data_IF_705563201727
#
_entry.id   IF_705563201727
#
_cell.length_a   1.000
_cell.length_b   1.000
_cell.length_c   1.000
_cell.angle_alpha   90.00
_cell.angle_beta   90.00
_cell.angle_gamma   90.00
#
_symmetry.space_group_name_H-M   'P 1'
#
loop_
_entity.id
_entity.type
_entity.pdbx_description
1 polymer ?
#
# COMPACT_ATOMS: atom_id res chain seq x y z
N UNK A 1 -3.31 -45.28 -54.50
CA UNK A 1 -4.78 -44.64 -53.60
C UNK A 1 -3.71 -43.68 -52.52
N UNK A 2 -4.15 -42.09 -52.81
CA UNK A 2 -3.84 -41.46 -51.10
C UNK A 2 -4.94 -42.03 -50.08
N UNK A 3 -4.33 -42.27 -49.20
CA UNK A 3 -4.67 -42.00 -47.68
C UNK A 3 -4.62 -40.85 -47.19
N UNK A 4 -6.06 -40.52 -46.81
CA UNK A 4 -5.87 -39.18 -45.64
C UNK A 4 -6.07 -39.97 -44.66
N UNK A 5 -5.23 -38.67 -44.28
CA UNK A 5 -4.60 -38.76 -42.73
C UNK A 5 -5.94 -38.56 -41.85
N UNK A 6 -6.35 -39.52 -40.65
CA UNK A 6 -7.10 -39.09 -40.02
C UNK A 6 -6.61 -38.18 -38.88
N UNK A 7 -7.80 -37.44 -38.51
CA UNK A 7 -7.61 -36.64 -37.60
C UNK A 7 -7.91 -36.70 -36.37
N UNK A 8 -6.97 -36.46 -34.94
CA UNK A 8 -7.79 -36.72 -33.33
C UNK A 8 -7.60 -35.55 -32.94
N UNK A 9 -8.62 -35.65 -32.25
CA UNK A 9 -9.01 -34.44 -31.09
C UNK A 9 -7.97 -34.57 -30.16
N UNK A 10 -7.62 -32.99 -29.71
CA UNK A 10 -5.99 -33.25 -28.71
C UNK A 10 -6.79 -33.72 -26.82
N UNK A 11 -7.70 -33.57 -26.62
CA UNK A 11 -8.16 -34.72 -25.75
C UNK A 11 -8.23 -35.81 -25.71
N UNK A 12 -8.37 -36.08 -26.78
CA UNK A 12 -8.44 -37.65 -27.47
C UNK A 12 -6.83 -38.10 -26.95
N UNK A 13 -5.68 -37.64 -27.64
CA UNK A 13 -4.57 -37.41 -27.42
C UNK A 13 -4.40 -37.50 -26.11
N UNK A 14 -4.22 -36.46 -25.65
CA UNK A 14 -4.18 -36.25 -23.76
C UNK A 14 -4.52 -37.51 -22.90
N UNK A 15 -5.91 -38.58 -23.36
CA UNK A 15 -6.33 -39.39 -22.37
C UNK A 15 -5.34 -40.53 -22.73
N UNK A 16 -4.80 -41.23 -24.05
CA UNK A 16 -4.32 -41.96 -24.91
C UNK A 16 -2.91 -41.78 -23.90
N UNK A 17 -2.12 -40.49 -23.76
CA UNK A 17 -1.07 -40.36 -23.28
C UNK A 17 -1.06 -40.59 -21.75
N UNK A 18 -2.03 -39.96 -21.02
CA UNK A 18 -2.17 -40.26 -19.78
C UNK A 18 -2.53 -41.80 -19.60
N UNK A 19 -3.29 -42.81 -20.01
CA UNK A 19 -3.47 -43.62 -20.19
C UNK A 19 -1.92 -44.55 -19.99
N UNK A 20 -1.04 -44.24 -21.30
CA UNK A 20 -0.16 -44.89 -21.46
C UNK A 20 1.28 -44.38 -20.43
N UNK A 21 1.19 -43.35 -19.75
CA UNK A 21 1.98 -42.72 -18.39
C UNK A 21 1.75 -43.54 -17.56
N UNK A 22 0.60 -44.09 -17.14
CA UNK A 22 0.13 -45.19 -16.05
C UNK A 22 0.92 -46.31 -16.26
N UNK A 23 1.30 -46.48 -15.25
CA UNK A 23 2.34 -48.33 -15.13
C UNK A 23 1.96 -49.04 -15.02
N UNK A 24 0.68 -49.40 -15.39
CA UNK A 24 0.05 -50.41 -15.39
C UNK A 24 -0.26 -51.50 -17.30
N UNK A 25 -0.24 -50.21 -18.03
CA UNK A 25 -0.28 -50.32 -19.50
C UNK A 25 1.05 -50.11 -20.11
N UNK A 26 1.46 -50.96 -21.34
CA UNK A 26 2.63 -50.31 -22.02
C UNK A 26 1.97 -50.14 -23.49
N UNK A 27 2.54 -49.60 -24.07
CA UNK A 27 2.59 -48.44 -25.78
C UNK A 27 1.53 -49.49 -26.32
N UNK A 28 1.96 -50.78 -25.86
CA UNK A 28 1.61 -52.07 -27.29
C UNK A 28 0.10 -52.19 -26.62
N UNK A 29 0.06 -52.10 -25.40
CA UNK A 29 -1.47 -52.22 -24.83
C UNK A 29 -2.79 -51.57 -24.93
N UNK A 30 -2.00 -49.97 -24.53
CA UNK A 30 -2.89 -49.18 -24.58
C UNK A 30 -3.18 -48.90 -26.93
N UNK A 31 -1.87 -48.82 -27.34
CA UNK A 31 -2.79 -49.03 -28.87
C UNK A 31 -3.30 -50.01 -29.54
N UNK A 32 -3.70 -51.14 -28.89
CA UNK A 32 -4.36 -52.48 -28.53
C UNK A 32 -5.85 -51.67 -28.39
N UNK A 33 -6.26 -51.38 -27.24
CA UNK A 33 -6.93 -51.16 -26.48
C UNK A 33 -7.96 -49.95 -27.42
N UNK A 34 -7.20 -48.99 -27.62
CA UNK A 34 -7.82 -47.82 -28.80
C UNK A 34 -7.45 -48.00 -30.13
N UNK A 35 -7.30 -49.15 -30.70
CA UNK A 35 -7.33 -49.35 -31.60
C UNK A 35 -6.31 -48.29 -33.27
N UNK A 36 -5.09 -48.38 -32.17
CA UNK A 36 -4.15 -47.45 -32.33
C UNK A 36 -2.76 -48.08 -33.32
N UNK A 37 -2.13 -47.70 -33.75
CA UNK A 37 -0.73 -48.15 -34.20
C UNK A 37 0.16 -47.48 -33.20
N UNK A 38 1.32 -48.72 -32.24
CA UNK A 38 2.45 -48.27 -31.59
C UNK A 38 3.29 -47.07 -31.34
N UNK A 39 3.51 -46.70 -32.81
CA UNK A 39 4.25 -45.15 -33.01
C UNK A 39 3.58 -44.30 -32.88
N UNK A 40 2.42 -44.49 -33.46
CA UNK A 40 1.58 -43.09 -32.96
C UNK A 40 1.17 -42.63 -31.55
N UNK A 41 0.82 -43.79 -30.45
CA UNK A 41 1.30 -43.31 -29.50
C UNK A 41 2.32 -42.67 -28.97
N UNK A 42 3.84 -43.43 -29.40
CA UNK A 42 5.19 -42.93 -29.05
C UNK A 42 5.16 -41.60 -29.64
N UNK A 43 4.98 -41.06 -30.75
CA UNK A 43 5.04 -39.88 -31.36
C UNK A 43 4.18 -39.10 -30.70
N UNK A 44 3.01 -38.97 -29.77
CA UNK A 44 2.26 -38.19 -29.20
C UNK A 44 2.78 -37.88 -27.95
N UNK A 45 3.20 -39.21 -27.35
CA UNK A 45 4.45 -39.15 -26.24
C UNK A 45 5.02 -38.13 -26.00
N UNK A 46 5.84 -38.11 -26.98
CA UNK A 46 7.28 -37.33 -27.49
C UNK A 46 6.87 -35.99 -27.46
N UNK A 47 5.58 -35.43 -28.23
CA UNK A 47 4.99 -34.65 -28.73
C UNK A 47 4.45 -33.68 -27.19
N UNK A 48 4.01 -34.44 -26.67
CA UNK A 48 3.34 -33.86 -25.23
C UNK A 48 4.69 -33.58 -24.44
N UNK A 49 5.71 -34.52 -24.48
CA UNK A 49 6.96 -34.08 -23.17
C UNK A 49 7.44 -32.41 -23.73
N UNK A 50 7.66 -32.66 -25.78
CA UNK A 50 8.21 -30.87 -25.86
C UNK A 50 6.76 -29.88 -25.77
N UNK A 51 5.78 -30.17 -25.46
CA UNK A 51 4.94 -29.00 -25.24
C UNK A 51 5.22 -28.75 -24.09
N UNK A 52 5.39 -29.61 -22.52
CA UNK A 52 5.57 -29.30 -21.70
C UNK A 52 6.39 -29.01 -21.04
N UNK A 53 7.60 -28.90 -21.96
CA UNK A 53 9.20 -28.05 -21.81
C UNK A 53 9.26 -26.84 -22.56
N UNK A 54 8.35 -26.46 -23.13
CA UNK A 54 7.69 -25.67 -24.03
C UNK A 54 6.87 -24.97 -22.91
N UNK A 55 6.19 -25.53 -22.68
CA UNK A 55 5.39 -24.74 -21.60
C UNK A 55 5.86 -24.30 -20.28
N UNK A 56 6.71 -25.05 -19.95
CA UNK A 56 7.73 -24.53 -18.85
C UNK A 56 7.99 -23.52 -18.88
N UNK A 57 9.42 -23.52 -19.91
CA UNK A 57 10.20 -22.35 -20.13
C UNK A 57 9.33 -20.72 -20.82
N UNK A 58 8.23 -21.46 -21.29
CA UNK A 58 6.88 -19.52 -21.32
C UNK A 58 6.66 -19.46 -20.36
N UNK A 59 6.29 -20.38 -19.51
CA UNK A 59 5.42 -19.93 -18.14
C UNK A 59 6.52 -18.96 -17.22
N UNK A 60 7.94 -19.49 -16.92
CA UNK A 60 9.14 -18.32 -16.21
C UNK A 60 8.60 -17.14 -17.24
N UNK A 61 8.96 -16.95 -18.43
CA UNK A 61 8.91 -15.86 -18.91
C UNK A 61 7.47 -14.93 -19.16
N UNK A 62 6.92 -15.76 -19.09
CA UNK A 62 5.18 -14.48 -19.09
C UNK A 62 5.49 -14.13 -17.41
N UNK A 63 5.00 -15.07 -16.48
CA UNK A 63 5.30 -14.86 -15.11
C UNK A 63 6.41 -13.46 -14.13
N UNK A 64 7.43 -13.86 -15.32
CA UNK A 64 8.62 -12.54 -15.29
C UNK A 64 7.76 -11.29 -15.38
N UNK A 65 7.60 -11.19 -17.05
CA UNK A 65 7.18 -10.25 -17.54
C UNK A 65 5.38 -9.64 -16.74
N UNK A 66 4.74 -10.21 -16.43
CA UNK A 66 3.61 -10.22 -15.39
C UNK A 66 3.86 -9.08 -14.13
N UNK A 67 5.00 -9.90 -13.29
CA UNK A 67 5.60 -9.09 -12.36
C UNK A 67 6.42 -7.99 -12.28
N UNK A 68 6.76 -7.82 -13.56
CA UNK A 68 7.76 -6.66 -13.87
C UNK A 68 6.68 -5.60 -14.56
N UNK A 69 5.21 -5.76 -15.16
CA UNK A 69 4.25 -5.39 -15.19
C UNK A 69 3.52 -4.42 -14.01
N UNK A 70 3.19 -5.31 -12.96
CA UNK A 70 2.62 -5.41 -11.99
C UNK A 70 3.58 -4.25 -10.65
N UNK A 71 4.87 -4.70 -11.30
CA UNK A 71 5.52 -3.63 -10.64
C UNK A 71 6.10 -2.42 -10.76
N UNK A 72 5.83 -2.14 -12.40
CA UNK A 72 5.79 -0.98 -12.53
C UNK A 72 4.73 0.06 -12.39
N UNK A 73 3.77 -0.76 -12.45
CA UNK A 73 2.32 -0.20 -12.16
C UNK A 73 2.15 0.54 -10.42
N UNK A 74 2.15 -0.78 -9.70
CA UNK A 74 2.55 -0.44 -8.07
C UNK A 74 3.28 0.73 -8.01
N UNK A 75 4.83 0.78 -8.61
CA UNK A 75 5.83 1.76 -8.34
C UNK A 75 5.36 3.24 -9.05
N UNK A 76 4.64 3.42 -10.59
CA UNK A 76 3.58 5.03 -10.38
C UNK A 76 2.67 5.00 -9.91
N UNK A 77 1.93 4.19 -9.23
CA UNK A 77 0.46 4.48 -7.92
C UNK A 77 1.67 5.33 -6.74
N UNK A 78 2.43 3.95 -6.23
CA UNK A 78 2.93 5.09 -5.01
C UNK A 78 3.66 6.11 -5.24
N UNK A 79 4.25 6.39 -6.35
CA UNK A 79 5.05 7.66 -6.96
C UNK A 79 4.14 8.74 -6.81
N UNK A 80 2.89 8.67 -7.56
CA UNK A 80 1.64 9.60 -6.93
C UNK A 80 1.09 9.43 -5.96
N UNK A 81 1.03 8.71 -4.63
CA UNK A 81 0.40 8.70 -3.55
C UNK A 81 1.64 9.42 -2.86
N UNK A 82 2.67 9.46 -3.04
CA UNK A 82 4.16 10.13 -2.25
C UNK A 82 4.05 11.57 -2.58
N UNK A 83 3.96 12.06 -4.20
CA UNK A 83 3.22 13.51 -4.75
C UNK A 83 2.26 13.60 -3.75
N UNK A 84 0.98 13.39 -3.70
CA UNK A 84 -0.27 14.24 -2.89
C UNK A 84 0.40 14.10 -2.09
N UNK A 85 0.73 13.26 -0.74
CA UNK A 85 0.96 13.06 0.26
C UNK A 85 1.90 14.50 0.79
N UNK A 86 2.71 15.17 -0.16
CA UNK A 86 3.62 15.97 0.26
C UNK A 86 2.67 17.42 -0.02
N UNK A 87 1.85 17.39 -1.13
CA UNK A 87 0.78 18.48 -1.44
C UNK A 87 0.15 18.53 -0.84
N UNK A 88 -0.71 17.76 -0.09
CA UNK A 88 -1.18 17.54 1.10
C UNK A 88 -0.66 18.60 2.43
N UNK A 89 0.39 17.72 2.62
CA UNK A 89 1.20 18.96 3.87
C UNK A 89 1.36 20.21 3.86
N UNK A 90 1.59 20.33 2.69
CA UNK A 90 2.07 21.69 2.15
C UNK A 90 0.53 22.69 2.03
N UNK A 91 -0.46 22.69 1.61
CA UNK A 91 -1.38 22.67 1.82
C UNK A 91 -1.81 22.90 3.35
N UNK A 92 -1.80 22.19 3.88
CA UNK A 92 -2.52 22.20 5.71
C UNK A 92 -1.82 23.14 6.28
N UNK A 93 0.05 23.64 6.01
CA UNK A 93 0.71 23.94 6.32
C UNK A 93 0.37 26.00 6.19
N UNK A 94 0.41 25.43 4.76
CA UNK A 94 -0.37 26.94 3.88
C UNK A 94 -1.69 27.97 4.26
N UNK A 95 -2.60 26.66 4.64
CA UNK A 95 -4.25 26.87 5.41
C UNK A 95 -3.86 27.27 6.58
N UNK A 96 -3.25 27.10 7.34
CA UNK A 96 -3.25 27.25 8.74
C UNK A 96 -2.06 28.46 9.20
N UNK A 97 -1.19 28.85 7.99
CA UNK A 97 -0.02 30.29 7.98
C UNK A 97 -1.30 31.12 7.61
N UNK A 98 -2.51 31.21 6.55
CA UNK A 98 -3.33 32.25 6.25
C UNK A 98 -4.99 31.95 6.96
N UNK A 99 -5.26 30.85 7.54
CA UNK A 99 -6.75 31.32 8.52
C UNK A 99 -6.27 30.69 9.62
N UNK A 100 -6.98 31.76 10.65
CA UNK A 100 -7.31 31.26 11.77
C UNK A 100 -7.53 30.12 12.64
N UNK A 101 -8.02 29.24 13.27
CA UNK A 101 -8.71 27.61 13.73
C UNK A 101 -10.25 28.37 13.26
N UNK A 102 -10.99 29.54 13.62
CA UNK A 102 -12.29 29.89 13.29
C UNK A 102 -12.55 30.01 12.01
N UNK A 103 -11.58 30.45 11.45
CA UNK A 103 -11.90 30.61 10.00
C UNK A 103 -12.17 29.03 9.30
N UNK A 104 -10.82 28.24 9.90
CA UNK A 104 -11.55 26.74 9.44
C UNK A 104 -12.15 25.85 9.86
N UNK A 105 -12.86 26.39 11.04
CA UNK A 105 -14.30 25.55 11.97
C UNK A 105 -15.26 26.09 11.08
N UNK A 106 -15.60 27.50 9.97
CA UNK A 106 -16.19 27.89 8.95
C UNK A 106 -16.07 27.02 7.91
N UNK A 107 -15.12 26.65 7.58
CA UNK A 107 -14.69 25.75 6.67
C UNK A 107 -15.55 24.22 6.13
N UNK A 108 -15.76 24.21 7.26
CA UNK A 108 -16.75 22.54 7.37
C UNK A 108 -18.23 22.67 6.77
N UNK A 109 -18.08 21.43 6.05
CA UNK A 109 -19.55 21.23 5.26
C UNK A 109 -19.91 20.45 6.16
N UNK A 110 -21.38 20.67 6.83
CA UNK A 110 -22.33 19.69 7.48
C UNK A 110 -23.15 19.32 6.89
N UNK A 111 -23.03 19.86 5.62
CA UNK A 111 -24.66 19.29 4.67
C UNK A 111 -23.90 18.51 3.41
N UNK A 112 -23.75 17.36 3.72
CA UNK A 112 -23.61 15.79 2.23
C UNK A 112 -22.54 16.55 1.51
N UNK A 113 -21.24 16.33 2.18
CA UNK A 113 -20.12 16.08 1.70
C UNK A 113 -20.42 14.74 1.08
N UNK A 114 -18.98 14.22 0.07
CA UNK A 114 -19.00 12.94 0.04
C UNK A 114 -17.75 12.81 1.30
N UNK A 115 -16.82 13.78 2.20
CA UNK A 115 -16.00 13.21 2.83
C UNK A 115 -16.39 13.64 4.27
N UNK A 116 -16.59 12.74 5.34
CA UNK A 116 -17.16 12.57 6.87
C UNK A 116 -16.70 13.84 7.74
N UNK A 117 -17.61 14.40 8.55
CA UNK A 117 -16.94 15.25 9.30
C UNK A 117 -15.48 15.49 10.04
N UNK A 118 -15.59 14.29 10.58
CA UNK A 118 -14.28 13.64 11.09
C UNK A 118 -12.97 14.31 9.83
N UNK A 119 -12.84 13.38 9.02
CA UNK A 119 -12.08 13.32 7.31
C UNK A 119 -12.23 14.99 7.28
N UNK A 120 -12.97 15.79 7.27
CA UNK A 120 -13.22 17.30 6.31
C UNK A 120 -11.98 17.86 7.80
N UNK A 121 -12.42 17.66 9.22
CA UNK A 121 -11.62 17.92 10.04
C UNK A 121 -9.73 17.99 9.91
N UNK A 122 -9.65 16.59 10.11
CA UNK A 122 -8.28 16.08 9.53
C UNK A 122 -7.67 16.89 8.64
N UNK A 123 -8.62 16.80 7.52
CA UNK A 123 -7.90 17.89 6.30
C UNK A 123 -7.81 19.32 6.91
N UNK A 124 -8.30 19.85 6.89
CA UNK A 124 -8.26 21.15 7.93
C UNK A 124 -7.06 21.75 9.08
N UNK A 125 -6.35 20.69 9.90
CA UNK A 125 -5.82 20.37 10.67
C UNK A 125 -6.70 20.79 11.87
N UNK A 126 -7.88 20.50 12.09
CA UNK A 126 -8.39 20.86 13.50
C UNK A 126 -8.39 20.04 14.00
N UNK A 127 -8.46 19.73 15.35
CA UNK A 127 -8.82 18.17 16.90
C UNK A 127 -10.36 18.12 16.41
N UNK A 128 -10.58 16.79 15.92
CA UNK A 128 -12.08 16.08 15.87
C UNK A 128 -12.85 16.10 16.99
N UNK A 129 -12.30 16.25 17.84
CA UNK A 129 -12.74 16.50 19.27
C UNK A 129 -13.20 17.66 19.82
N UNK A 130 -12.51 19.12 18.71
CA UNK A 130 -13.13 20.45 19.32
C UNK A 130 -14.47 20.11 18.40
N UNK A 131 -14.83 19.47 17.60
CA UNK A 131 -16.00 19.51 16.86
C UNK A 131 -17.49 19.18 17.94
N UNK A 132 -17.13 18.73 18.13
CA UNK A 132 -18.23 17.88 19.34
C UNK A 132 -18.62 18.25 21.02
N UNK A 133 -17.17 19.25 20.72
CA UNK A 133 -16.90 20.13 22.39
C UNK A 133 -18.50 21.38 22.24
N UNK A 134 -19.25 21.18 23.30
CA UNK A 134 -20.21 22.50 23.55
C UNK A 134 -19.86 23.05 24.61
N UNK A 135 -19.73 24.28 24.64
CA UNK A 135 -19.10 24.95 25.87
C UNK A 135 -20.17 24.69 27.09
N UNK A 136 -19.88 24.09 27.94
CA UNK A 136 -20.75 24.05 29.30
C UNK A 136 -20.94 25.29 29.78
N UNK A 137 -21.96 25.94 29.49
CA UNK A 137 -22.37 26.91 30.63
C UNK A 137 -21.92 26.93 32.01
N UNK A 138 -21.27 27.55 32.11
CA UNK A 138 -21.54 27.46 34.43
C UNK A 138 -22.44 27.90 34.30
N UNK A 139 -23.12 27.84 35.35
CA UNK A 139 -24.61 28.57 35.93
C UNK A 139 -23.66 29.23 36.91
N UNK A 140 -24.39 30.67 36.26
CA UNK A 140 -24.15 31.73 36.71
C UNK A 140 -24.13 31.03 39.06
N UNK A 141 -23.28 31.41 39.47
CA UNK A 141 -23.35 31.13 41.13
C UNK A 141 -22.55 30.49 41.41
N UNK A 142 -21.62 30.20 41.31
CA UNK A 142 -20.46 29.13 42.10
C UNK A 142 -18.69 29.45 41.78
N UNK A 143 -18.92 30.48 41.14
CA UNK A 143 -16.53 31.04 41.11
C UNK A 143 -16.63 32.35 42.02
N UNK A 144 -17.43 32.54 43.42
CA UNK A 144 -16.66 33.47 44.22
C UNK A 144 -15.85 32.61 45.43
N UNK A 145 -14.96 32.19 45.11
CA UNK A 145 -13.32 31.64 45.81
C UNK A 145 -12.77 30.88 45.08
N UNK A 146 -11.80 31.67 44.48
CA UNK A 146 -10.53 31.13 44.47
C UNK A 146 -9.65 32.51 43.12
N UNK A 147 -9.66 34.06 44.21
CA UNK A 147 -8.86 34.50 43.46
C UNK A 147 -7.88 34.86 44.79
N UNK A 148 -7.63 33.69 45.91
CA UNK A 148 -6.64 34.03 46.96
C UNK A 148 -5.82 32.77 47.15
N UNK A 149 -5.29 32.33 46.37
CA UNK A 149 -4.03 31.18 46.71
C UNK A 149 -3.42 30.62 45.68
N UNK A 150 -2.28 31.40 45.92
CA UNK A 150 -0.74 30.67 45.23
C UNK A 150 -0.49 29.24 44.52
N UNK A 151 -1.02 29.30 43.10
CA UNK A 151 -0.57 28.23 42.41
C UNK A 151 0.78 28.47 42.00
N UNK A 152 1.48 27.65 43.57
CA UNK A 152 3.08 27.53 42.88
C UNK A 152 3.54 26.46 41.70
N UNK A 153 4.05 26.90 40.82
CA UNK A 153 4.97 25.70 40.09
C UNK A 153 5.99 25.36 40.78
N UNK A 154 5.81 23.55 40.82
CA UNK A 154 7.13 23.06 41.11
C UNK A 154 8.28 22.50 39.95
N UNK A 155 9.27 22.95 40.00
CA UNK A 155 10.50 23.10 38.89
C UNK A 155 10.42 22.97 37.61
N UNK A 156 10.85 23.52 36.54
CA UNK A 156 11.84 23.13 35.90
C UNK A 156 12.82 24.33 36.22
N UNK A 157 14.51 23.82 36.61
CA UNK A 157 15.27 24.45 36.92
C UNK A 157 16.48 24.38 35.35
N UNK A 158 16.16 26.01 34.76
CA UNK A 158 16.93 26.06 33.40
C UNK A 158 18.00 27.11 34.36
N UNK A 159 18.94 26.81 34.63
CA UNK A 159 19.93 27.43 35.37
C UNK A 159 20.47 28.37 34.16
N UNK A 160 19.85 29.83 34.23
CA UNK A 160 20.72 30.77 32.96
C UNK A 160 22.22 31.12 34.32
N UNK A 161 23.35 30.99 33.94
CA UNK A 161 24.74 31.73 34.46
C UNK A 161 24.79 33.34 34.37
N UNK A 162 25.13 33.64 35.15
CA UNK A 162 25.03 35.27 35.10
C UNK A 162 27.11 35.59 35.13
N UNK A 163 26.93 36.06 33.78
CA UNK A 163 28.13 36.46 32.65
C UNK A 163 28.81 37.36 33.85
N UNK A 164 29.92 36.85 34.46
CA UNK A 164 30.92 37.98 35.26
C UNK A 164 31.94 38.98 34.40
N UNK A 165 31.35 39.91 34.41
CA UNK A 165 32.41 41.22 33.99
C UNK A 165 33.51 41.31 34.63
N UNK A 166 34.34 40.30 33.99
CA UNK A 166 36.23 40.78 34.23
C UNK A 166 36.46 41.88 33.99
N UNK A 167 36.25 43.04 34.70
CA UNK A 167 36.96 44.48 34.94
C UNK A 167 38.83 44.04 34.25
N UNK A 168 39.71 43.92 33.72
CA UNK A 168 40.74 44.00 33.58
C UNK A 168 41.52 45.32 33.51
N UNK A 169 42.63 45.67 34.43
CA UNK A 169 43.16 46.89 34.42
C UNK A 169 44.02 46.97 33.80
N UNK A 170 44.15 48.77 32.73
CA UNK A 170 45.25 49.06 32.06
C UNK A 170 46.42 49.40 33.14
N UNK A 171 47.85 48.96 33.11
CA UNK A 171 48.75 49.32 33.28
C UNK A 171 49.90 48.65 31.86
N UNK A 172 50.01 49.32 31.06
CA UNK A 172 50.89 50.49 31.06
C UNK A 172 52.67 49.45 31.59
N UNK A 173 53.67 49.29 30.18
CA UNK A 173 54.37 49.04 30.69
C UNK A 173 55.11 49.74 29.22
N UNK A 174 56.67 50.80 29.67
CA UNK A 174 57.49 51.18 28.69
C UNK A 174 58.54 50.37 28.34
#
# INVERSE_FOLDING_TARGET
MRQTRKRYNEEFKLQVIIEALRKKSTTKEVARDYNLHPDLVSRWKREFFNSIVYFELSHDKKESDLEQATAKREAKLCRKIRKLDRQLVWLKKKMAEVLPQEGRLALLDRQDSELSLPMQARLLDLDVTSLFYKPSHVKDGSYRLMKSTVFRPANLAIRQKPEKNLSIRSEHVQ
#
